data_IF_988592882217
#
_entry.id   IF_988592882217
#
_cell.length_a   1.000
_cell.length_b   1.000
_cell.length_c   1.000
_cell.angle_alpha   90.00
_cell.angle_beta   90.00
_cell.angle_gamma   90.00
#
_symmetry.space_group_name_H-M   'P 1'
#
loop_
_entity.id
_entity.type
_entity.pdbx_description
1 polymer ?
#
# COMPACT_ATOMS: atom_id res chain seq x y z
N UNK A 1 8.48 -69.89 17.86
CA UNK A 1 7.73 -69.97 18.45
C UNK A 1 6.51 -68.57 18.49
N UNK A 2 5.33 -68.58 18.04
CA UNK A 2 3.87 -68.62 17.93
C UNK A 2 3.16 -68.25 16.84
N UNK A 3 2.98 -68.94 15.58
CA UNK A 3 1.56 -68.79 14.65
C UNK A 3 0.46 -67.85 15.26
N UNK A 4 -0.52 -67.44 14.40
CA UNK A 4 -1.73 -67.44 13.53
C UNK A 4 -2.17 -66.28 13.51
N UNK A 5 -2.46 -66.33 12.22
CA UNK A 5 -3.41 -66.64 11.78
C UNK A 5 -5.10 -65.80 11.30
N UNK A 6 -5.74 -64.98 10.77
CA UNK A 6 -6.84 -64.26 10.99
C UNK A 6 -7.49 -63.76 9.43
N UNK A 7 -7.55 -64.90 8.64
CA UNK A 7 -8.01 -64.34 7.17
C UNK A 7 -9.45 -63.85 7.54
N UNK A 8 -10.10 -62.44 6.94
CA UNK A 8 -11.54 -62.35 7.17
C UNK A 8 -12.03 -62.37 5.87
N UNK A 9 -12.53 -62.89 5.00
CA UNK A 9 -13.45 -62.72 4.04
C UNK A 9 -14.74 -62.22 3.96
N UNK A 10 -15.09 -60.80 3.36
CA UNK A 10 -16.23 -60.24 3.30
C UNK A 10 -16.85 -60.58 1.93
N UNK A 11 -18.04 -60.87 2.33
CA UNK A 11 -18.93 -61.29 0.89
C UNK A 11 -19.47 -60.21 0.25
N UNK A 12 -19.73 -60.51 -0.82
CA UNK A 12 -20.26 -59.50 -2.02
C UNK A 12 -21.45 -59.45 -2.17
N UNK A 13 -22.36 -58.33 -1.35
CA UNK A 13 -23.84 -58.79 -2.13
C UNK A 13 -24.50 -57.82 -2.94
N UNK A 14 -24.69 -58.02 -3.55
CA UNK A 14 -25.48 -57.57 -4.98
C UNK A 14 -26.76 -57.49 -5.04
N UNK A 15 -26.82 -56.21 -4.37
CA UNK A 15 -28.02 -55.90 -4.66
C UNK A 15 -28.94 -54.83 -6.22
N UNK A 16 -29.76 -55.59 -6.73
CA UNK A 16 -30.84 -55.39 -7.68
C UNK A 16 -31.60 -54.20 -7.61
N UNK A 17 -31.54 -52.94 -8.09
CA UNK A 17 -32.80 -52.05 -7.90
C UNK A 17 -33.39 -52.07 -9.13
N UNK A 18 -34.47 -52.18 -9.75
CA UNK A 18 -35.08 -52.10 -10.24
C UNK A 18 -35.28 -51.03 -10.99
N UNK A 19 -35.23 -50.42 -12.53
CA UNK A 19 -35.47 -49.37 -12.54
C UNK A 19 -36.66 -49.07 -13.30
N UNK A 20 -38.00 -48.27 -12.45
CA UNK A 20 -39.05 -47.77 -12.77
C UNK A 20 -38.48 -46.25 -13.80
N UNK A 21 -39.20 -46.62 -14.90
CA UNK A 21 -38.99 -45.29 -15.66
C UNK A 21 -40.37 -44.13 -15.53
N UNK A 22 -40.55 -42.98 -15.00
CA UNK A 22 -41.19 -42.04 -14.85
C UNK A 22 -40.94 -40.75 -15.56
N UNK A 23 -41.35 -40.87 -16.66
CA UNK A 23 -41.47 -39.70 -17.68
C UNK A 23 -42.08 -38.38 -17.14
N UNK A 24 -41.08 -37.26 -17.09
CA UNK A 24 -41.67 -36.11 -16.38
C UNK A 24 -40.78 -35.17 -17.65
N UNK A 25 -41.99 -34.96 -18.57
CA UNK A 25 -41.58 -33.31 -19.59
C UNK A 25 -41.09 -32.06 -18.44
N UNK A 26 -39.77 -32.03 -18.08
CA UNK A 26 -39.46 -30.49 -17.31
C UNK A 26 -39.04 -29.44 -18.62
N UNK A 27 -39.94 -28.46 -19.11
CA UNK A 27 -39.89 -27.50 -19.31
C UNK A 27 -38.90 -26.96 -18.95
N UNK A 28 -38.16 -26.47 -19.93
CA UNK A 28 -36.82 -25.89 -19.83
C UNK A 28 -36.97 -24.75 -19.54
N UNK A 29 -36.88 -24.02 -18.53
CA UNK A 29 -36.91 -22.52 -18.05
C UNK A 29 -35.11 -22.33 -18.62
N UNK A 30 -35.15 -21.35 -19.77
CA UNK A 30 -34.02 -20.72 -20.34
C UNK A 30 -32.69 -19.79 -18.91
N UNK A 31 -31.87 -20.57 -18.72
CA UNK A 31 -31.12 -19.97 -17.51
C UNK A 31 -30.28 -19.18 -18.45
N UNK A 32 -31.47 -17.59 -17.79
CA UNK A 32 -30.27 -16.59 -17.69
C UNK A 32 -28.99 -16.39 -17.85
N UNK A 33 -28.08 -16.14 -18.77
CA UNK A 33 -27.00 -16.54 -18.79
C UNK A 33 -26.71 -14.77 -18.68
N UNK A 34 -27.26 -13.85 -17.62
CA UNK A 34 -26.26 -12.87 -16.78
C UNK A 34 -24.79 -13.31 -16.55
N UNK A 35 -24.08 -12.11 -17.50
CA UNK A 35 -22.82 -12.11 -17.70
C UNK A 35 -22.10 -12.12 -15.87
N UNK A 36 -21.25 -13.24 -15.05
CA UNK A 36 -21.35 -12.92 -14.31
C UNK A 36 -20.25 -11.54 -13.96
N UNK A 37 -20.24 -10.47 -12.65
CA UNK A 37 -20.02 -9.76 -12.81
C UNK A 37 -18.60 -9.39 -12.50
N UNK A 38 -18.42 -9.02 -14.08
CA UNK A 38 -16.26 -8.96 -13.83
C UNK A 38 -16.29 -8.13 -13.14
N UNK A 39 -15.47 -8.67 -12.02
CA UNK A 39 -14.58 -8.06 -10.89
C UNK A 39 -13.72 -6.82 -11.70
N UNK A 40 -13.98 -5.77 -11.30
CA UNK A 40 -13.09 -4.72 -12.45
C UNK A 40 -11.75 -5.06 -11.47
N UNK A 41 -10.78 -5.40 -11.91
CA UNK A 41 -9.43 -5.40 -11.41
C UNK A 41 -9.17 -3.69 -11.23
N UNK A 42 -9.12 -3.79 -9.27
CA UNK A 42 -9.43 -2.25 -8.74
C UNK A 42 -8.07 -1.89 -8.51
N UNK A 43 -8.43 -0.55 -9.72
CA UNK A 43 -6.81 -0.20 -9.85
C UNK A 43 -5.72 0.22 -9.08
N UNK A 44 -4.69 0.33 -9.79
CA UNK A 44 -3.94 0.16 -8.15
C UNK A 44 -3.55 1.40 -8.09
N UNK A 45 -3.25 1.32 -6.38
CA UNK A 45 -3.23 2.65 -6.18
C UNK A 45 -1.59 2.95 -6.04
N UNK A 46 -1.17 4.16 -6.35
CA UNK A 46 -0.07 4.82 -6.34
C UNK A 46 0.40 5.33 -5.48
N UNK A 47 1.41 5.38 -4.33
CA UNK A 47 1.84 6.23 -3.96
C UNK A 47 3.02 6.34 -3.71
N UNK A 48 3.45 7.23 -3.37
CA UNK A 48 4.96 8.06 -3.69
C UNK A 48 5.91 8.45 -1.95
N UNK A 49 7.01 7.59 -1.67
CA UNK A 49 7.70 8.02 -0.49
C UNK A 49 8.88 8.97 -1.07
N UNK A 50 8.94 10.28 -0.72
CA UNK A 50 9.91 11.20 -0.93
C UNK A 50 10.60 11.74 0.01
N UNK A 51 12.05 11.63 0.15
CA UNK A 51 12.83 12.15 1.09
C UNK A 51 14.64 11.69 1.05
N UNK A 52 14.73 11.57 1.69
CA UNK A 52 16.43 11.48 1.90
C UNK A 52 17.00 10.09 2.38
N UNK A 53 17.95 9.92 2.81
CA UNK A 53 18.60 9.03 2.82
C UNK A 53 17.62 7.92 3.69
N UNK A 54 17.22 8.23 4.74
CA UNK A 54 16.08 7.13 5.31
C UNK A 54 15.35 6.80 4.34
N UNK A 55 14.96 7.89 3.57
CA UNK A 55 13.59 7.53 2.49
C UNK A 55 14.46 6.25 1.20
N UNK A 56 15.27 6.87 1.14
CA UNK A 56 16.18 5.96 0.22
C UNK A 56 16.85 4.19 0.66
N UNK A 57 17.24 4.23 2.06
CA UNK A 57 17.34 2.98 2.91
C UNK A 57 18.69 2.87 2.78
N UNK A 58 19.59 4.15 3.62
CA UNK A 58 20.69 3.83 3.82
C UNK A 58 21.06 3.00 4.55
N UNK A 59 22.37 2.35 4.14
CA UNK A 59 23.14 1.15 5.48
C UNK A 59 21.66 -0.02 5.35
N UNK A 60 20.66 -0.24 5.15
CA UNK A 60 19.82 -1.42 5.09
C UNK A 60 19.32 -1.84 3.49
N UNK A 61 19.42 -1.03 2.47
CA UNK A 61 19.18 -0.98 1.31
C UNK A 61 17.62 -0.79 1.03
N UNK A 62 17.33 -0.30 -0.44
CA UNK A 62 15.69 -0.22 -0.26
C UNK A 62 14.78 -1.23 -0.25
N UNK A 63 15.02 -2.59 -0.46
CA UNK A 63 14.35 -3.48 -0.15
C UNK A 63 13.72 -3.48 1.04
N UNK A 64 14.82 -3.27 1.91
CA UNK A 64 14.45 -2.70 3.71
C UNK A 64 14.16 -1.41 4.03
N UNK A 65 13.90 -0.35 3.40
CA UNK A 65 13.55 0.71 3.62
C UNK A 65 12.15 0.50 3.84
N UNK A 66 11.64 1.89 4.62
CA UNK A 66 9.91 1.81 5.38
C UNK A 66 9.08 1.94 3.85
N UNK A 67 9.34 2.23 2.35
CA UNK A 67 8.31 2.00 1.27
C UNK A 67 7.71 0.79 1.37
N UNK A 68 8.98 0.11 0.78
CA UNK A 68 9.24 -1.37 0.57
C UNK A 68 7.98 -2.30 1.88
N UNK A 69 8.63 -1.65 3.24
CA UNK A 69 7.83 -2.46 4.02
C UNK A 69 6.43 -2.17 4.09
N UNK A 70 6.64 -1.11 3.66
CA UNK A 70 5.03 -0.30 4.03
C UNK A 70 3.71 -0.67 2.88
N UNK A 71 4.56 -1.04 1.50
CA UNK A 71 4.12 -1.85 0.55
C UNK A 71 3.51 -3.25 0.78
N UNK A 72 4.20 -3.89 1.45
CA UNK A 72 4.27 -5.54 1.89
C UNK A 72 3.07 -5.31 2.53
N UNK A 73 3.36 -4.82 3.93
CA UNK A 73 1.86 -4.48 5.24
C UNK A 73 1.00 -4.24 4.04
N UNK A 74 0.65 -3.34 3.62
CA UNK A 74 -0.66 -3.40 2.69
C UNK A 74 -1.00 -4.21 1.51
N UNK A 75 0.05 -4.65 1.02
CA UNK A 75 -0.60 -5.78 -0.21
C UNK A 75 -0.90 -7.13 0.39
N UNK A 76 -0.36 -7.44 2.17
CA UNK A 76 -0.71 -8.12 2.55
C UNK A 76 -2.13 -7.86 3.77
N UNK A 77 -2.66 -7.23 3.45
CA UNK A 77 -3.91 -6.65 3.94
C UNK A 77 -5.17 -6.32 2.76
N UNK A 78 -4.28 -6.80 1.58
CA UNK A 78 -5.61 -7.13 0.54
C UNK A 78 -5.41 -5.44 -0.48
N UNK A 79 -4.93 -4.68 -0.04
CA UNK A 79 -4.54 -3.40 -0.83
C UNK A 79 -3.73 -3.88 -2.11
N UNK A 80 -4.67 -3.37 -3.01
CA UNK A 80 -3.66 -3.40 -4.15
C UNK A 80 -2.70 -2.05 -4.60
N UNK A 81 -2.23 -2.10 -4.12
CA UNK A 81 -1.08 -0.61 -3.94
C UNK A 81 0.56 -0.96 -4.57
N UNK A 82 0.84 0.20 -4.68
CA UNK A 82 2.70 0.43 -5.22
C UNK A 82 2.88 1.58 -4.71
N UNK A 83 3.86 1.33 -3.84
CA UNK A 83 4.65 2.35 -2.66
C UNK A 83 6.31 2.68 -3.91
N UNK A 84 6.07 3.54 -4.33
CA UNK A 84 7.55 4.33 -5.73
C UNK A 84 8.44 5.01 -4.19
N UNK A 85 9.83 3.92 -4.07
CA UNK A 85 10.83 4.80 -3.01
C UNK A 85 11.48 6.24 -3.84
N UNK A 86 10.96 7.12 -3.61
CA UNK A 86 12.00 8.47 -4.30
C UNK A 86 12.91 9.22 -3.24
N UNK A 87 13.37 8.30 -2.82
CA UNK A 87 14.62 9.08 -1.57
C UNK A 87 15.92 9.44 -2.53
N UNK A 88 16.32 10.48 -2.16
CA UNK A 88 18.09 9.95 -2.31
C UNK A 88 18.52 11.06 -1.40
N UNK A 89 19.42 9.91 -1.30
CA UNK A 89 21.04 10.30 -0.25
C UNK A 89 21.09 11.84 -0.34
N UNK A 90 21.65 12.72 0.72
CA UNK A 90 21.89 14.12 0.79
C UNK A 90 20.43 14.79 0.22
N UNK A 91 19.84 14.46 0.23
CA UNK A 91 18.71 15.35 -0.59
C UNK A 91 18.20 16.65 0.60
N UNK A 92 18.35 17.54 0.04
CA UNK A 92 17.08 18.98 1.19
C UNK A 92 15.32 19.08 0.49
N UNK A 93 15.18 19.61 1.22
CA UNK A 93 13.85 19.81 0.84
C UNK A 93 13.76 21.04 -0.14
N UNK A 94 14.42 22.03 -0.39
CA UNK A 94 14.61 22.18 -1.77
C UNK A 94 15.24 21.33 -2.86
N UNK A 95 16.17 20.48 -2.81
CA UNK A 95 16.25 18.94 -3.15
C UNK A 95 15.02 18.41 -3.85
N UNK A 96 13.87 18.18 -3.23
CA UNK A 96 12.96 17.51 -3.28
C UNK A 96 11.57 18.42 -3.96
N UNK A 97 12.15 20.02 -3.63
CA UNK A 97 10.84 20.24 -4.41
C UNK A 97 11.20 20.73 -5.82
N UNK A 98 12.94 21.34 -6.23
CA UNK A 98 12.99 21.03 -7.45
C UNK A 98 12.67 19.85 -8.24
N UNK A 99 12.82 18.60 -7.65
CA UNK A 99 12.44 16.96 -8.66
C UNK A 99 11.33 16.67 -8.02
N UNK A 100 10.41 17.55 -7.59
CA UNK A 100 8.86 17.32 -7.28
C UNK A 100 8.28 16.33 -8.52
N UNK A 101 8.45 16.97 -9.65
CA UNK A 101 7.14 16.62 -10.43
C UNK A 101 8.09 15.42 -11.32
N UNK A 102 8.87 15.27 -11.75
CA UNK A 102 9.67 13.84 -11.81
C UNK A 102 9.79 13.01 -10.81
N UNK A 103 10.09 13.23 -9.67
CA UNK A 103 9.50 12.32 -8.66
C UNK A 103 8.04 11.80 -8.24
N UNK A 104 7.07 12.33 -8.68
CA UNK A 104 5.82 12.41 -8.16
C UNK A 104 4.96 12.65 -9.79
N UNK A 105 4.96 11.29 -10.67
CA UNK A 105 3.83 11.32 -11.49
C UNK A 105 2.31 11.90 -11.31
N UNK A 106 1.71 11.79 -12.61
CA UNK A 106 0.22 11.60 -12.71
C UNK A 106 -0.44 10.38 -11.94
N UNK A 107 -1.64 10.74 -11.00
CA UNK A 107 -2.33 9.18 -10.87
C UNK A 107 -1.86 9.02 -9.86
N UNK A 108 -0.66 9.47 -9.07
CA UNK A 108 -0.22 9.62 -7.40
C UNK A 108 -1.45 9.64 -7.13
N UNK A 109 -1.92 8.98 -5.77
CA UNK A 109 -2.72 9.17 -5.15
C UNK A 109 -2.47 9.98 -3.50
N UNK A 110 -1.40 9.40 -3.08
CA UNK A 110 -0.80 10.16 -1.69
C UNK A 110 0.76 9.96 -2.25
N UNK A 111 1.61 10.91 -1.77
CA UNK A 111 2.87 11.65 -0.80
C UNK A 111 3.17 10.96 -0.08
N UNK A 112 3.82 10.53 1.02
CA UNK A 112 4.77 10.48 1.91
C UNK A 112 5.88 11.34 2.00
N UNK A 113 5.82 12.59 2.36
CA UNK A 113 7.19 13.32 2.32
C UNK A 113 8.21 13.36 3.47
N UNK A 114 9.11 12.77 3.79
CA UNK A 114 9.94 12.93 4.82
C UNK A 114 11.01 13.56 4.64
N UNK A 115 11.04 14.80 5.34
CA UNK A 115 12.03 16.01 5.02
C UNK A 115 13.30 15.72 5.32
N UNK A 116 13.43 14.97 6.26
CA UNK A 116 14.96 14.82 6.74
C UNK A 116 15.85 16.59 7.66
N UNK A 117 16.47 15.80 7.65
CA UNK A 117 17.04 16.97 8.87
C UNK A 117 18.78 17.47 7.92
N UNK A 118 18.49 17.22 6.56
CA UNK A 118 20.00 17.87 5.54
C UNK A 118 20.28 19.01 5.36
N UNK A 119 19.00 20.13 5.43
CA UNK A 119 18.56 21.34 5.07
C UNK A 119 19.56 22.09 6.39
N UNK A 120 19.36 21.58 7.64
CA UNK A 120 19.89 21.83 8.76
C UNK A 120 21.51 22.01 8.80
N UNK A 121 21.86 20.89 8.22
CA UNK A 121 23.49 20.46 8.09
C UNK A 121 24.35 20.88 7.37
N UNK A 122 23.64 21.12 5.60
CA UNK A 122 24.36 21.82 4.36
C UNK A 122 23.56 23.29 4.08
N UNK A 123 23.98 23.90 5.13
CA UNK A 123 23.76 25.40 4.78
C UNK A 123 22.05 26.10 4.63
N UNK A 124 20.93 25.32 4.77
CA UNK A 124 19.83 25.65 4.96
C UNK A 124 19.14 26.59 6.52
N UNK A 125 18.25 26.61 6.34
CA UNK A 125 17.55 27.20 7.82
C UNK A 125 16.28 26.37 7.50
N UNK A 126 15.98 27.01 9.51
CA UNK A 126 14.62 25.99 9.61
C UNK A 126 13.55 26.65 9.01
N UNK A 127 13.63 28.22 9.03
CA UNK A 127 12.36 29.26 7.67
C UNK A 127 12.30 28.01 6.24
N UNK A 128 13.31 28.62 5.80
CA UNK A 128 13.57 28.04 4.36
C UNK A 128 13.32 26.07 4.33
N UNK A 129 13.76 25.41 5.42
CA UNK A 129 12.88 24.08 5.07
C UNK A 129 11.26 23.98 5.27
N UNK A 130 10.63 24.94 6.53
CA UNK A 130 9.58 25.10 6.58
C UNK A 130 8.92 25.53 5.33
N UNK A 131 8.79 26.86 4.78
CA UNK A 131 8.73 27.53 3.35
C UNK A 131 8.92 26.25 2.28
N UNK A 132 9.77 25.58 2.02
CA UNK A 132 9.99 24.37 0.83
C UNK A 132 9.15 23.14 1.90
N UNK A 133 8.77 22.50 2.86
CA UNK A 133 7.88 21.86 2.78
C UNK A 133 6.25 22.64 2.30
N UNK A 134 6.12 23.53 3.20
CA UNK A 134 4.83 24.02 2.74
C UNK A 134 4.44 24.61 1.34
N UNK A 135 5.49 25.02 0.50
CA UNK A 135 5.78 24.61 -0.97
C UNK A 135 4.69 23.21 -1.70
N UNK A 136 6.10 22.35 -1.23
CA UNK A 136 6.19 21.10 -1.95
C UNK A 136 4.22 20.49 -1.44
N UNK A 137 3.97 20.41 -0.29
CA UNK A 137 2.55 20.39 0.03
C UNK A 137 1.41 21.24 -0.80
N UNK A 138 1.44 22.41 -0.93
CA UNK A 138 0.41 22.78 -1.56
C UNK A 138 0.84 23.10 -2.93
N UNK A 139 1.26 22.39 -3.70
CA UNK A 139 1.69 22.11 -4.95
C UNK A 139 1.24 20.49 -5.28
N UNK A 140 1.40 19.49 -4.42
CA UNK A 140 0.57 18.52 -4.10
C UNK A 140 -0.94 18.43 -4.25
N UNK A 141 -1.00 19.21 -3.20
CA UNK A 141 -2.68 19.42 -2.92
C UNK A 141 -3.26 19.86 -4.33
N UNK A 142 -2.74 21.13 -4.71
CA UNK A 142 -3.17 21.77 -6.13
C UNK A 142 -3.47 20.66 -6.99
N UNK A 143 -2.79 18.92 -7.23
CA UNK A 143 -2.75 17.95 -8.07
C UNK A 143 -3.77 16.86 -7.67
N UNK A 144 -4.88 17.28 -6.55
CA UNK A 144 -5.36 16.57 -5.53
C UNK A 144 -5.35 15.04 -5.20
N UNK A 145 -3.69 15.16 -4.65
CA UNK A 145 -2.59 14.53 -4.35
C UNK A 145 -2.52 14.40 -2.76
N UNK A 146 -3.02 13.72 -1.73
CA UNK A 146 -3.01 13.71 -0.44
C UNK A 146 -1.58 13.90 -0.14
N UNK A 147 -1.39 13.74 0.99
CA UNK A 147 0.36 14.28 1.69
C UNK A 147 -0.38 13.81 2.90
N UNK A 148 1.23 12.97 3.29
CA UNK A 148 2.20 12.75 4.84
C UNK A 148 3.37 13.16 5.17
N UNK A 149 3.09 14.35 6.08
CA UNK A 149 4.41 14.85 6.58
C UNK A 149 5.34 13.46 7.26
N UNK A 150 6.06 13.29 7.50
CA UNK A 150 7.03 12.45 8.13
C UNK A 150 7.99 13.12 8.80
N UNK A 151 7.85 13.86 10.42
CA UNK A 151 9.23 13.90 11.17
C UNK A 151 9.70 12.91 11.66
N UNK A 152 11.11 12.94 11.41
CA UNK A 152 12.77 11.58 11.92
C UNK A 152 12.10 11.58 13.64
N UNK A 153 11.77 12.74 14.11
CA UNK A 153 11.66 13.11 15.70
C UNK A 153 10.34 11.71 16.01
N UNK A 154 9.82 11.53 15.34
CA UNK A 154 8.65 10.45 15.76
C UNK A 154 9.27 8.90 15.95
N UNK A 155 10.04 8.75 15.61
CA UNK A 155 11.26 7.50 15.41
C UNK A 155 11.84 7.37 17.06
N UNK A 156 11.78 6.15 17.93
CA UNK A 156 12.21 6.12 18.81
C UNK A 156 13.73 5.94 19.25
N UNK A 157 14.75 6.65 19.58
CA UNK A 157 15.86 6.66 19.66
C UNK A 157 16.78 5.19 19.40
N UNK A 158 16.32 4.71 19.98
CA UNK A 158 16.71 2.80 20.07
C UNK A 158 16.62 2.13 18.00
N UNK A 159 16.46 3.20 17.86
CA UNK A 159 15.99 2.19 16.21
C UNK A 159 16.92 3.05 15.18
N UNK A 160 17.47 3.76 15.38
CA UNK A 160 18.38 4.48 14.65
C UNK A 160 19.87 3.57 15.16
N UNK A 161 20.60 3.40 13.85
CA UNK A 161 22.11 3.23 13.44
C UNK A 161 23.09 3.65 14.47
N UNK A 162 24.53 3.41 14.58
CA UNK A 162 25.20 3.77 15.36
C UNK A 162 25.29 5.33 14.74
N UNK A 163 25.09 5.87 14.30
CA UNK A 163 25.31 7.52 13.35
C UNK A 163 24.19 8.30 14.07
N UNK A 164 23.45 7.30 14.70
CA UNK A 164 22.34 8.37 15.35
C UNK A 164 21.61 9.53 14.11
N UNK A 165 21.38 8.53 13.04
CA UNK A 165 20.81 9.83 11.95
C UNK A 165 19.92 9.03 11.11
N UNK A 166 20.41 7.40 10.54
CA UNK A 166 19.93 6.82 9.91
C UNK A 166 18.98 5.40 10.58
N UNK A 167 18.00 5.11 10.01
CA UNK A 167 17.14 3.87 11.14
C UNK A 167 18.05 2.99 10.56
N UNK A 168 17.61 2.07 11.86
CA UNK A 168 18.19 0.33 11.42
C UNK A 168 16.93 -0.58 10.97
N UNK A 169 17.36 -1.61 10.23
CA UNK A 169 15.79 -2.51 9.44
C UNK A 169 15.13 -2.32 10.32
N UNK A 170 14.47 -2.89 12.08
CA UNK A 170 13.18 -2.70 12.98
C UNK A 170 12.77 -1.28 12.72
N UNK A 171 13.66 0.11 12.65
CA UNK A 171 13.65 1.22 12.16
C UNK A 171 12.55 1.63 11.26
N UNK A 172 13.06 0.95 10.15
CA UNK A 172 12.23 1.10 9.03
C UNK A 172 10.70 0.60 8.70
N UNK A 173 10.97 -0.97 9.21
CA UNK A 173 9.57 -1.96 9.84
C UNK A 173 9.07 -0.72 10.79
N UNK A 174 8.87 -0.35 11.82
CA UNK A 174 8.46 0.12 12.97
C UNK A 174 7.82 1.90 12.06
N UNK A 175 8.21 2.60 11.66
CA UNK A 175 8.22 3.63 10.26
C UNK A 175 6.76 3.20 9.65
N UNK A 176 6.78 1.95 9.07
CA UNK A 176 5.59 1.32 8.09
C UNK A 176 4.63 0.99 9.35
N UNK A 177 4.95 0.61 9.80
CA UNK A 177 3.63 -0.22 11.30
C UNK A 177 3.27 1.50 11.75
N UNK A 178 3.84 2.47 11.78
CA UNK A 178 3.76 3.52 12.34
C UNK A 178 2.36 4.32 11.35
N UNK A 179 3.30 4.84 9.55
CA UNK A 179 2.21 4.76 8.59
C UNK A 179 0.82 4.19 7.83
N UNK A 180 0.75 3.01 8.35
CA UNK A 180 -0.07 1.99 7.92
C UNK A 180 -1.58 2.21 8.04
N UNK A 181 -1.63 2.70 9.35
CA UNK A 181 -3.10 2.89 10.25
C UNK A 181 -4.05 4.16 9.22
N UNK A 182 -2.85 5.43 9.12
CA UNK A 182 -2.82 6.87 8.10
C UNK A 182 -3.03 6.18 7.00
N UNK A 183 -2.44 5.51 5.85
CA UNK A 183 -2.54 5.31 4.65
C UNK A 183 -3.72 4.43 4.23
N UNK A 184 -4.60 3.60 5.44
CA UNK A 184 -5.55 3.18 5.24
C UNK A 184 -6.64 3.71 5.04
N UNK A 185 -6.02 4.81 6.38
CA UNK A 185 -7.57 5.84 6.43
C UNK A 185 -8.07 6.79 5.15
N UNK A 186 -6.90 7.06 4.63
CA UNK A 186 -6.79 7.96 3.69
C UNK A 186 -7.48 6.96 2.49
N UNK A 187 -7.28 5.73 1.83
CA UNK A 187 -7.61 4.73 0.48
C UNK A 187 -9.18 4.97 1.17
N UNK A 188 -9.48 4.50 2.14
CA UNK A 188 -10.91 4.10 2.55
C UNK A 188 -11.94 5.98 3.14
N UNK A 189 -10.97 6.63 2.75
CA UNK A 189 -12.33 7.80 3.00
C UNK A 189 -12.65 8.11 1.80
N UNK A 190 -14.11 8.13 1.69
CA UNK A 190 -14.67 8.77 0.72
C UNK A 190 -14.27 10.08 0.24
N UNK A 191 -14.93 10.02 -1.44
CA UNK A 191 -14.01 11.07 -1.91
C UNK A 191 -15.01 11.72 -1.68
N UNK A 192 -14.28 13.28 -1.49
CA UNK A 192 -15.38 14.41 -1.57
C UNK A 192 -15.57 14.85 -2.93
N UNK A 193 -16.41 14.28 -3.54
CA UNK A 193 -16.97 15.04 -4.51
C UNK A 193 -17.37 16.32 -4.62
N UNK A 194 -16.22 17.35 -5.15
CA UNK A 194 -16.30 18.85 -5.40
C UNK A 194 -17.49 18.78 -6.00
N UNK A 195 -18.57 19.47 -5.13
CA UNK A 195 -20.02 19.80 -5.60
C UNK A 195 -19.68 20.71 -6.67
N UNK A 196 -20.49 19.96 -8.48
CA UNK A 196 -20.68 20.76 -9.31
C UNK A 196 -21.75 21.75 -8.69
N UNK A 197 -20.91 22.82 -8.54
CA UNK A 197 -22.27 24.22 -8.49
C UNK A 197 -23.91 23.88 -8.89
N UNK A 198 -24.70 23.57 -8.53
CA UNK A 198 -26.10 23.98 -9.03
C UNK A 198 -26.27 24.86 -10.36
N UNK A 199 -26.62 24.16 -10.84
CA UNK A 199 -26.82 25.14 -12.97
C UNK A 199 -27.81 25.56 -11.89
N UNK A 200 -27.71 27.38 -12.16
CA UNK A 200 -28.37 28.35 -11.96
C UNK A 200 -29.45 28.17 -12.59
N UNK A 201 -30.99 28.35 -12.38
CA UNK A 201 -31.99 28.15 -13.22
C UNK A 201 -31.81 29.58 -13.36
N UNK A 202 -31.70 30.07 -14.74
CA UNK A 202 -32.08 31.71 -15.30
C UNK A 202 -33.92 31.10 -15.55
#
# INVERSE_FOLDING_TARGET
>A
MLKIGGACTFALVITVFSVIAFGALAQGKAMDSSPAPTMGIASTIKIVAIGASNTAGWGVGSENAYPAQLQLMLQTRGYNVQVANAGRSFDTTGGMLRRLDAAVPSGTFLVIMQPGGNDLRFFGSKEQRAANIATITQNLVARNIKVIVLENTVVPSALYQWDGIHFTTEGHKWVASYLIGRVIALINAPEVSSGRAPASFD
#
